data_IF_491849845419
#
_entry.id   IF_491849845419
#
_cell.length_a   1.000
_cell.length_b   1.000
_cell.length_c   1.000
_cell.angle_alpha   90.00
_cell.angle_beta   90.00
_cell.angle_gamma   90.00
#
_symmetry.space_group_name_H-M   'P 1'
#
loop_
_entity.id
_entity.type
_entity.pdbx_description
1 polymer ?
#
# COMPACT_ATOMS: atom_id res chain seq x y z
N UNK A 1 -14.82 12.08 4.39
CA UNK A 1 -14.63 10.52 4.38
C UNK A 1 -16.43 10.25 3.68
N UNK A 2 -16.25 9.61 2.28
CA UNK A 2 -17.89 9.81 1.89
C UNK A 2 -17.19 8.51 0.67
N UNK A 3 -16.70 7.88 0.39
CA UNK A 3 -16.18 6.49 -0.46
C UNK A 3 -15.79 5.15 0.22
N UNK A 4 -15.20 5.34 1.55
CA UNK A 4 -14.45 4.23 2.11
C UNK A 4 -14.50 2.87 2.67
N UNK A 5 -15.89 2.58 1.91
CA UNK A 5 -16.37 1.35 2.40
C UNK A 5 -17.26 0.81 1.12
N UNK A 6 -17.08 1.22 0.00
CA UNK A 6 -17.76 0.32 -0.95
C UNK A 6 -16.87 -0.47 -1.88
N UNK A 7 -15.78 -0.20 -2.08
CA UNK A 7 -15.08 -1.18 -2.97
C UNK A 7 -13.98 -1.88 -1.51
N UNK A 8 -14.35 -3.29 -2.19
CA UNK A 8 -13.09 -4.12 -1.07
C UNK A 8 -12.63 -5.19 -1.62
N UNK A 9 -11.64 -5.49 -1.28
CA UNK A 9 -10.69 -6.29 -2.27
C UNK A 9 -10.93 -7.61 -2.51
N UNK A 10 -10.38 -8.19 -2.58
CA UNK A 10 -10.90 -10.00 -3.42
C UNK A 10 -11.69 -10.78 -2.19
N UNK A 11 -10.96 -10.59 -0.97
CA UNK A 11 -11.25 -11.36 0.51
C UNK A 11 -11.98 -10.39 1.28
N UNK A 12 -12.52 -9.32 0.49
CA UNK A 12 -13.53 -8.71 1.36
C UNK A 12 -13.31 -7.68 2.62
N UNK A 13 -11.69 -7.37 2.02
CA UNK A 13 -11.39 -6.21 2.95
C UNK A 13 -11.53 -5.07 2.55
N UNK A 14 -12.36 -3.47 3.38
CA UNK A 14 -12.38 -2.43 2.99
C UNK A 14 -11.27 -1.52 2.37
N UNK A 15 -11.59 -0.90 1.82
CA UNK A 15 -10.51 -0.28 0.75
C UNK A 15 -9.98 0.95 1.51
N UNK A 16 -9.49 1.85 1.73
CA UNK A 16 -8.95 3.36 2.00
C UNK A 16 -7.70 3.81 0.74
N UNK A 17 -7.96 4.72 1.38
CA UNK A 17 -6.81 5.73 0.16
C UNK A 17 -5.49 6.75 1.35
N UNK A 18 -4.34 6.16 0.94
CA UNK A 18 -2.80 6.86 1.26
C UNK A 18 -2.38 8.31 0.56
N UNK A 19 -3.14 9.71 1.70
CA UNK A 19 -2.72 10.78 1.34
C UNK A 19 -2.44 11.44 1.72
N UNK A 20 -0.84 11.93 1.01
CA UNK A 20 -0.06 12.83 1.79
C UNK A 20 -0.68 14.38 2.32
N UNK A 21 -0.67 14.73 3.58
CA UNK A 21 -1.52 15.80 3.97
C UNK A 21 -1.16 17.32 3.48
N UNK A 22 0.17 17.02 3.33
CA UNK A 22 1.20 18.24 2.80
C UNK A 22 0.94 18.59 1.41
N UNK A 23 0.98 17.65 0.36
CA UNK A 23 1.18 17.78 -0.83
C UNK A 23 -0.43 17.66 -1.52
N UNK A 24 -1.01 17.03 -0.95
CA UNK A 24 -3.11 16.17 -1.33
C UNK A 24 -2.48 15.42 -2.64
N UNK A 25 -1.21 14.73 -2.31
CA UNK A 25 -1.36 13.42 -3.55
C UNK A 25 -1.42 12.26 -2.68
N UNK A 26 -2.32 11.48 -3.61
CA UNK A 26 -2.37 9.87 -3.14
C UNK A 26 -1.46 8.98 -3.75
N UNK A 27 -0.98 7.91 -2.94
CA UNK A 27 -0.19 6.73 -3.37
C UNK A 27 -1.11 6.26 -4.42
N UNK A 28 -0.44 5.75 -5.74
CA UNK A 28 -1.27 5.15 -6.86
C UNK A 28 -0.67 4.00 -6.82
N UNK A 29 -1.54 2.96 -7.44
CA UNK A 29 -1.09 1.90 -7.78
C UNK A 29 0.19 1.67 -9.44
N UNK A 30 1.33 0.95 -9.16
CA UNK A 30 1.82 0.67 -10.52
C UNK A 30 1.55 -0.09 -12.10
N UNK A 31 1.89 -0.08 -12.66
CA UNK A 31 1.40 -0.96 -14.52
C UNK A 31 1.94 -2.15 -13.55
N UNK A 32 2.73 -2.54 -13.17
CA UNK A 32 2.99 -4.04 -12.67
C UNK A 32 4.33 -4.59 -11.66
N UNK A 33 4.63 -5.67 -10.85
CA UNK A 33 5.40 -6.08 -9.99
C UNK A 33 6.59 -4.94 -10.58
N UNK A 34 7.41 -5.20 -8.94
CA UNK A 34 8.49 -4.38 -9.16
C UNK A 34 9.03 -3.22 -9.77
N UNK A 35 7.63 -2.32 -10.38
CA UNK A 35 7.68 -1.13 -10.33
C UNK A 35 7.50 -0.17 -9.09
N UNK A 36 8.29 1.16 -8.79
CA UNK A 36 7.82 2.09 -8.28
C UNK A 36 6.47 2.63 -7.93
N UNK A 37 5.61 2.57 -6.70
CA UNK A 37 4.37 3.16 -6.63
C UNK A 37 4.68 4.50 -6.76
N UNK A 38 3.26 5.04 -7.75
CA UNK A 38 3.16 6.01 -7.88
C UNK A 38 2.45 7.00 -7.41
N UNK A 39 2.69 8.49 -7.10
CA UNK A 39 1.89 9.66 -6.59
C UNK A 39 1.03 10.44 -7.76
N UNK A 40 -0.44 10.56 -7.23
CA UNK A 40 -1.25 11.61 -8.34
C UNK A 40 -2.01 12.69 -7.33
N UNK A 41 -2.24 13.88 -7.79
CA UNK A 41 -3.26 14.77 -7.03
C UNK A 41 -4.40 14.00 -6.77
N UNK A 42 -4.68 13.35 -5.32
CA UNK A 42 -6.23 13.41 -5.06
C UNK A 42 -7.35 13.79 -5.47
N UNK A 43 -8.59 13.68 -5.85
CA UNK A 43 -9.80 13.90 -6.60
C UNK A 43 -10.26 13.32 -5.45
N UNK A 44 -11.33 14.20 -4.63
CA UNK A 44 -12.30 13.54 -3.92
C UNK A 44 -13.91 13.32 -4.41
N UNK A 45 -13.65 13.55 -5.61
CA UNK A 45 -15.07 13.98 -6.43
C UNK A 45 -15.05 12.50 -7.17
N UNK A 46 -13.72 12.02 -7.93
CA UNK A 46 -13.61 11.02 -8.82
C UNK A 46 -13.11 9.93 -7.40
N UNK A 47 -14.23 8.15 -7.75
CA UNK A 47 -13.51 6.97 -7.50
C UNK A 47 -12.61 6.71 -8.71
N UNK A 48 -11.47 6.80 -8.30
CA UNK A 48 -10.48 6.20 -8.89
C UNK A 48 -9.72 4.98 -7.96
N UNK A 49 -9.86 3.79 -8.46
CA UNK A 49 -9.97 2.48 -7.63
C UNK A 49 -8.53 2.22 -7.64
N UNK A 50 -7.56 2.85 -8.75
CA UNK A 50 -6.07 2.67 -8.55
C UNK A 50 -5.22 3.37 -7.78
N UNK A 51 -5.98 4.17 -6.51
CA UNK A 51 -5.34 4.81 -5.74
C UNK A 51 -5.53 4.35 -4.11
N UNK A 52 -6.66 3.12 -4.52
CA UNK A 52 -7.59 2.46 -3.25
C UNK A 52 -6.41 1.04 -2.96
N UNK A 53 -5.94 1.09 -1.35
CA UNK A 53 -5.31 -0.08 -0.85
C UNK A 53 -6.54 -0.42 0.16
N UNK A 54 -6.21 -1.85 0.26
CA UNK A 54 -6.53 -2.67 1.48
C UNK A 54 -5.25 -3.55 2.47
N UNK A 55 -5.74 -3.41 3.68
CA UNK A 55 -5.30 -3.83 4.08
C UNK A 55 -5.46 -5.35 4.55
N UNK A 56 -4.40 -6.66 4.91
CA UNK A 56 -4.61 -8.18 4.34
C UNK A 56 -5.46 -8.54 6.18
N UNK A 57 -5.54 -9.98 6.52
CA UNK A 57 -5.26 -10.01 7.93
C UNK A 57 -3.83 -9.82 8.52
N UNK A 58 -4.15 -9.53 10.00
CA UNK A 58 -2.97 -9.60 10.79
C UNK A 58 -2.15 -10.63 10.65
N UNK A 59 -0.64 -10.30 10.50
CA UNK A 59 0.41 -11.16 10.54
C UNK A 59 1.09 -11.44 11.45
N UNK A 60 0.66 -10.93 12.51
CA UNK A 60 1.40 -10.66 14.12
C UNK A 60 1.76 -9.50 14.44
N UNK A 61 1.34 -8.90 15.71
CA UNK A 61 1.84 -7.69 16.19
C UNK A 61 1.59 -6.34 15.29
N UNK A 62 0.52 -6.75 14.45
CA UNK A 62 -0.88 -5.69 14.30
C UNK A 62 0.25 -5.29 13.09
N UNK A 63 1.17 -6.45 12.47
CA UNK A 63 1.47 -6.50 11.07
C UNK A 63 0.73 -6.79 9.66
N UNK A 64 0.48 -6.39 8.87
CA UNK A 64 -0.52 -6.42 7.39
C UNK A 64 0.37 -6.23 6.79
N UNK A 65 -0.04 -6.64 5.38
CA UNK A 65 0.14 -6.33 3.65
C UNK A 65 -1.03 -4.98 3.95
N UNK A 66 -0.06 -4.18 2.98
CA UNK A 66 -1.26 -3.03 1.85
C UNK A 66 -0.98 -3.55 0.77
N UNK A 67 -2.25 -3.63 0.12
CA UNK A 67 -2.53 -4.55 -1.16
C UNK A 67 -3.30 -3.70 -1.73
N UNK A 68 -2.99 -3.88 -3.32
CA UNK A 68 -3.93 -3.20 -4.61
C UNK A 68 -5.26 -3.64 -3.95
N UNK A 69 -6.14 -2.81 -3.85
CA UNK A 69 -7.38 -3.26 -3.90
C UNK A 69 -7.81 -4.20 -4.80
N UNK A 70 -7.63 -4.00 -6.06
CA UNK A 70 -8.06 -4.72 -7.24
C UNK A 70 -7.50 -5.76 -7.92
N UNK A 71 -6.38 -5.91 -7.03
CA UNK A 71 -5.08 -7.01 -7.12
C UNK A 71 -4.23 -7.91 -6.08
N UNK A 72 -4.92 -8.30 -4.94
CA UNK A 72 -4.29 -8.87 -4.28
C UNK A 72 -2.94 -9.33 -4.18
N UNK A 73 -2.73 -9.94 -5.39
CA UNK A 73 -1.54 -10.95 -5.25
C UNK A 73 -0.11 -9.74 -5.48
N UNK A 74 -0.45 -8.28 -5.70
CA UNK A 74 0.51 -7.35 -5.53
C UNK A 74 0.61 -6.22 -4.18
N UNK A 75 1.77 -6.47 -3.32
CA UNK A 75 1.54 -6.12 -1.99
C UNK A 75 2.67 -4.10 -2.29
N UNK A 76 2.07 -3.96 -1.19
CA UNK A 76 3.66 -2.86 -0.75
C UNK A 76 4.57 -4.14 -0.47
N UNK A 77 6.12 -3.47 -0.93
CA UNK A 77 7.58 -3.99 -0.73
C UNK A 77 8.16 -2.69 -0.56
N UNK A 78 8.98 -2.57 0.72
CA UNK A 78 10.22 -2.22 0.97
C UNK A 78 11.24 -2.45 -0.14
N UNK A 79 11.65 -1.71 -1.09
CA UNK A 79 12.58 -2.45 -2.24
C UNK A 79 14.08 -2.98 -1.78
N UNK A 80 14.41 -4.48 -1.65
CA UNK A 80 15.43 -4.82 -1.15
C UNK A 80 15.90 -4.70 0.54
N UNK A 81 14.87 -3.95 1.14
CA UNK A 81 14.57 -4.01 2.48
C UNK A 81 14.32 -4.87 3.32
N UNK A 82 14.99 -6.20 2.94
CA UNK A 82 14.94 -7.21 3.44
C UNK A 82 16.60 -6.97 4.20
N UNK A 83 16.66 -8.22 5.24
CA UNK A 83 18.01 -7.97 5.94
C UNK A 83 19.26 -8.67 4.75
N UNK A 84 18.95 -9.23 4.08
CA UNK A 84 20.29 -9.71 3.19
C UNK A 84 20.65 -8.76 1.79
N UNK A 85 19.90 -8.00 1.87
CA UNK A 85 20.23 -6.11 1.43
C UNK A 85 20.68 -4.99 2.19
N UNK A 86 20.87 -5.44 3.29
CA UNK A 86 21.09 -4.29 4.26
C UNK A 86 19.60 -3.49 4.61
N UNK A 87 18.71 -4.05 4.78
CA UNK A 87 17.93 -3.33 5.33
C UNK A 87 17.37 -2.50 4.68
N UNK A 88 16.08 -1.80 5.64
CA UNK A 88 15.56 -0.42 5.10
C UNK A 88 16.52 0.83 5.67
N UNK A 89 16.56 1.44 4.25
CA UNK A 89 17.46 2.39 4.47
C UNK A 89 16.79 4.05 4.16
N UNK A 90 17.21 5.58 4.13
CA UNK A 90 17.08 6.29 3.60
C UNK A 90 17.19 6.46 2.11
N UNK A 91 15.99 6.89 1.19
CA UNK A 91 15.68 6.63 -0.22
C UNK A 91 15.70 4.70 -0.93
N UNK A 92 15.11 4.26 0.15
CA UNK A 92 14.47 2.87 -0.21
C UNK A 92 13.07 3.34 -0.55
N UNK A 93 13.23 2.61 -1.59
CA UNK A 93 11.60 2.74 -2.57
C UNK A 93 10.73 1.66 -2.15
N UNK A 94 9.52 2.18 -1.78
CA UNK A 94 8.33 1.24 -2.42
C UNK A 94 7.88 0.93 -3.58
N UNK A 95 7.70 -0.37 -3.65
CA UNK A 95 7.14 -0.91 -5.07
C UNK A 95 6.18 -1.77 -4.78
N UNK A 96 5.62 -2.10 -5.86
CA UNK A 96 4.79 -3.29 -5.96
C UNK A 96 5.50 -4.56 -6.20
N UNK A 97 4.88 -5.96 -5.50
CA UNK A 97 5.97 -7.45 -5.50
C UNK A 97 4.79 -8.25 -4.76
N UNK A 98 5.44 -9.63 -5.64
CA UNK A 98 4.57 -10.51 -4.87
C UNK A 98 4.82 -10.84 -3.79
N UNK A 99 3.45 -11.80 -3.31
CA UNK A 99 3.93 -11.97 -1.53
C UNK A 99 4.88 -12.89 -1.33
N UNK A 100 6.00 -12.63 -0.39
CA UNK A 100 6.89 -13.36 -0.29
C UNK A 100 7.51 -13.98 1.12
N UNK A 101 6.37 -13.61 2.17
CA UNK A 101 6.18 -13.34 3.85
C UNK A 101 7.39 -12.19 4.32
N UNK A 102 8.23 -11.75 3.18
CA UNK A 102 9.36 -10.85 3.65
C UNK A 102 8.70 -10.03 4.85
N UNK A 103 10.03 -9.67 6.10
CA UNK A 103 9.81 -8.50 6.80
C UNK A 103 9.49 -7.27 5.81
N UNK A 104 9.95 -6.75 5.18
CA UNK A 104 10.01 -5.66 4.22
C UNK A 104 8.73 -5.47 3.31
N UNK A 105 8.19 -6.52 3.45
CA UNK A 105 6.35 -6.53 2.95
C UNK A 105 5.20 -6.42 3.94
N UNK A 106 5.54 -6.19 5.19
CA UNK A 106 4.56 -6.16 6.36
C UNK A 106 5.09 -4.72 7.09
N UNK A 107 3.86 -3.74 6.99
CA UNK A 107 3.71 -2.57 7.42
C UNK A 107 2.35 -2.32 8.31
N UNK A 108 2.73 -1.49 9.37
CA UNK A 108 1.51 -0.97 10.30
C UNK A 108 1.29 0.43 9.65
N UNK A 109 -0.13 0.62 10.03
CA UNK A 109 -0.81 1.92 10.18
C UNK A 109 -0.66 2.74 12.07
N UNK A 110 -0.05 3.44 12.09
CA UNK A 110 -0.03 4.08 13.39
C UNK A 110 -0.84 5.28 13.82
N UNK A 111 -1.49 6.23 14.70
CA UNK A 111 -1.52 7.73 14.24
C UNK A 111 -0.63 8.04 14.51
N UNK A 112 -0.43 9.60 13.96
CA UNK A 112 0.16 10.32 14.05
C UNK A 112 0.04 11.73 14.88
N UNK A 113 0.94 11.87 15.74
CA UNK A 113 0.11 12.61 16.63
C UNK A 113 1.43 13.93 16.87
#
# INVERSE_FOLDING_TARGET
>A
MRHSTRVKDEEGFPSFALINKATGQALKHSLGPHQPIRVIPYNPDFLDESILWSESKDLGDSFRCIRMVNNIRLNFDAFHGDEDHGGVHDGTTVVLYEWFKGKNQRWKIAPYY
#
